data_IF_569406524306
#
_entry.id   IF_569406524306
#
_cell.length_a   1.000
_cell.length_b   1.000
_cell.length_c   1.000
_cell.angle_alpha   90.00
_cell.angle_beta   90.00
_cell.angle_gamma   90.00
#
_symmetry.space_group_name_H-M   'P 1'
#
loop_
_entity.id
_entity.type
_entity.pdbx_description
1 polymer ?
#
# COMPACT_ATOMS: atom_id res chain seq x y z
N UNK A 1 -5.01 5.24 -24.01
CA UNK A 1 -3.60 4.94 -24.57
C UNK A 1 -3.11 3.79 -24.14
N UNK A 2 -3.22 2.25 -24.34
CA UNK A 2 -2.64 1.60 -23.71
C UNK A 2 -1.26 1.14 -22.65
N UNK A 3 -1.73 1.32 -21.35
CA UNK A 3 -0.63 0.97 -20.51
C UNK A 3 -0.25 -0.13 -20.20
N UNK A 4 1.08 -0.69 -20.16
CA UNK A 4 1.46 -1.89 -19.75
C UNK A 4 2.26 -1.67 -18.70
N UNK A 5 1.59 -2.67 -17.58
CA UNK A 5 2.40 -2.36 -16.20
C UNK A 5 3.25 -3.90 -15.98
N UNK A 6 4.73 -3.98 -15.37
CA UNK A 6 5.12 -4.90 -15.44
C UNK A 6 5.58 -4.74 -13.93
N UNK A 7 5.70 -5.76 -12.54
CA UNK A 7 5.65 -5.59 -11.46
C UNK A 7 7.05 -6.52 -11.20
N UNK A 8 8.00 -5.92 -10.74
CA UNK A 8 9.11 -6.61 -10.31
C UNK A 8 9.59 -6.82 -8.70
N UNK A 9 9.30 -7.90 -8.14
CA UNK A 9 9.32 -8.09 -6.42
C UNK A 9 11.33 -8.07 -6.31
N UNK A 10 11.43 -6.71 -5.72
CA UNK A 10 12.91 -6.82 -5.45
C UNK A 10 13.50 -7.49 -4.03
N UNK A 11 12.23 -7.66 -3.27
CA UNK A 11 13.01 -8.50 -1.77
C UNK A 11 11.57 -8.01 -0.67
N UNK A 12 11.48 -8.37 0.37
CA UNK A 12 10.83 -7.98 1.72
C UNK A 12 11.68 -7.51 2.74
N UNK A 13 10.76 -6.79 3.38
CA UNK A 13 11.43 -6.80 5.18
C UNK A 13 10.30 -6.60 5.96
N UNK A 14 10.92 -6.78 7.37
CA UNK A 14 10.21 -6.28 8.73
C UNK A 14 10.36 -5.07 9.09
N UNK A 15 9.51 -4.16 9.13
CA UNK A 15 9.44 -2.75 10.10
C UNK A 15 9.52 -3.31 11.53
N UNK A 16 10.53 -2.86 11.86
CA UNK A 16 10.50 -2.87 13.47
C UNK A 16 9.61 -1.81 14.36
N UNK A 17 9.58 -1.74 15.11
CA UNK A 17 8.71 -0.78 15.90
C UNK A 17 9.54 0.83 16.21
N UNK A 18 11.06 0.64 16.34
CA UNK A 18 11.96 1.42 15.51
C UNK A 18 11.83 2.51 14.16
N UNK A 19 11.41 1.80 13.69
CA UNK A 19 11.19 1.87 11.92
C UNK A 19 12.37 1.34 11.34
N UNK A 20 13.53 0.45 12.02
CA UNK A 20 14.38 -0.24 11.06
C UNK A 20 13.73 -1.00 10.32
N UNK A 21 14.69 -1.44 9.11
CA UNK A 21 14.31 -2.34 8.31
C UNK A 21 14.86 -4.22 8.79
N UNK A 22 14.25 -4.94 9.14
CA UNK A 22 14.97 -6.48 8.57
C UNK A 22 14.72 -7.25 7.61
N UNK A 23 15.25 -7.49 6.95
CA UNK A 23 15.45 -7.97 5.58
C UNK A 23 15.04 -9.28 5.71
N UNK A 24 14.64 -9.59 4.27
CA UNK A 24 14.35 -11.20 4.17
C UNK A 24 12.98 -12.37 4.47
N UNK A 25 12.24 -11.43 5.66
CA UNK A 25 10.95 -11.44 6.09
C UNK A 25 9.97 -11.64 5.71
N UNK A 26 9.16 -12.99 5.99
CA UNK A 26 7.82 -13.18 5.31
C UNK A 26 6.47 -12.99 6.08
N UNK A 27 5.48 -12.52 5.50
CA UNK A 27 4.29 -12.25 6.35
C UNK A 27 3.53 -13.10 7.17
N UNK A 28 2.53 -13.03 7.64
CA UNK A 28 1.76 -13.63 8.59
C UNK A 28 1.21 -14.61 8.24
N UNK A 29 1.61 -16.38 8.35
CA UNK A 29 0.77 -17.49 7.82
C UNK A 29 -0.54 -17.20 7.90
N UNK A 30 -1.72 -17.69 6.94
CA UNK A 30 -2.69 -17.36 6.34
C UNK A 30 -3.65 -18.72 7.75
N UNK A 31 -4.20 -18.53 8.22
CA UNK A 31 -5.39 -19.35 8.87
C UNK A 31 -6.13 -20.87 8.09
N UNK A 32 -5.63 -21.17 6.97
CA UNK A 32 -6.54 -22.37 6.47
C UNK A 32 -7.52 -22.93 6.99
N UNK A 33 -7.95 -22.89 8.34
CA UNK A 33 -9.14 -23.61 8.91
C UNK A 33 -10.36 -23.38 7.96
N UNK A 34 -11.00 -24.05 7.40
CA UNK A 34 -12.36 -24.10 6.77
C UNK A 34 -13.15 -23.64 7.60
N UNK A 35 -13.37 -23.53 8.80
CA UNK A 35 -14.35 -23.34 9.91
C UNK A 35 -14.27 -21.62 9.71
N UNK A 36 -13.06 -20.77 9.22
CA UNK A 36 -13.05 -19.89 9.24
C UNK A 36 -13.51 -18.84 7.90
N UNK A 37 -14.47 -19.85 7.09
CA UNK A 37 -14.89 -19.40 5.68
C UNK A 37 -16.03 -20.05 5.45
N UNK A 38 -16.29 -18.41 3.94
CA UNK A 38 -17.98 -19.28 3.73
C UNK A 38 -19.01 -18.25 4.93
N UNK A 39 -19.97 -18.80 5.18
CA UNK A 39 -21.15 -18.32 6.04
C UNK A 39 -20.77 -19.22 7.57
N UNK A 40 -20.33 -18.36 8.51
CA UNK A 40 -19.28 -18.41 10.05
C UNK A 40 -20.93 -19.26 10.58
N UNK A 41 -21.10 -20.03 11.77
CA UNK A 41 -21.64 -20.64 12.42
C UNK A 41 -21.57 -19.50 13.91
N UNK A 42 -22.52 -19.81 14.49
CA UNK A 42 -22.15 -18.33 15.72
C UNK A 42 -21.03 -18.40 16.55
N UNK A 43 -20.31 -19.82 16.98
CA UNK A 43 -19.36 -20.07 17.67
C UNK A 43 -18.05 -19.71 16.39
N UNK A 44 -18.20 -19.54 15.44
CA UNK A 44 -16.69 -19.01 14.74
C UNK A 44 -16.84 -17.84 14.40
N UNK A 45 -18.21 -16.80 14.40
CA UNK A 45 -17.90 -15.32 14.20
C UNK A 45 -16.83 -14.85 14.96
N UNK A 46 -16.43 -13.60 14.58
CA UNK A 46 -15.20 -13.22 14.97
C UNK A 46 -15.31 -11.92 15.64
N UNK A 47 -15.18 -11.45 16.28
CA UNK A 47 -15.64 -10.12 16.72
C UNK A 47 -14.43 -9.11 16.59
N UNK A 48 -14.53 -8.11 15.53
CA UNK A 48 -13.34 -7.10 15.85
C UNK A 48 -13.03 -6.38 16.36
N UNK A 49 -13.73 -5.97 17.92
CA UNK A 49 -13.05 -5.39 19.44
C UNK A 49 -12.51 -5.81 20.20
N UNK A 50 -12.37 -6.96 20.34
CA UNK A 50 -11.64 -7.82 20.82
C UNK A 50 -10.02 -7.81 21.01
N UNK A 51 -9.97 -7.45 22.17
CA UNK A 51 -8.17 -7.28 22.06
C UNK A 51 -7.66 -6.04 21.38
N UNK A 52 -8.87 -4.82 21.33
CA UNK A 52 -8.50 -3.60 21.09
C UNK A 52 -8.12 -2.51 21.98
N UNK A 53 -8.78 -2.85 23.14
CA UNK A 53 -8.37 -2.23 24.57
C UNK A 53 -7.26 -1.24 24.17
N UNK A 54 -7.03 -0.14 23.98
CA UNK A 54 -5.36 0.69 24.61
C UNK A 54 -5.25 0.39 23.34
N UNK A 55 -5.52 0.13 22.31
CA UNK A 55 -5.03 0.03 20.33
C UNK A 55 -4.77 1.80 20.72
N UNK A 56 -3.34 2.08 19.47
CA UNK A 56 -2.92 3.28 19.18
C UNK A 56 -1.92 2.69 17.81
N UNK A 57 -2.24 3.76 17.06
CA UNK A 57 -1.27 3.41 15.70
C UNK A 57 -0.13 3.85 15.58
N UNK A 58 0.66 2.56 16.25
CA UNK A 58 2.37 2.54 15.79
C UNK A 58 2.60 2.58 15.14
N UNK A 59 2.32 2.28 14.05
CA UNK A 59 2.98 1.81 12.02
C UNK A 59 2.47 2.98 11.49
N UNK A 60 1.85 4.09 12.27
CA UNK A 60 1.34 5.53 10.89
C UNK A 60 2.98 6.28 11.43
N UNK A 61 3.09 7.42 10.24
CA UNK A 61 4.31 7.99 10.16
C UNK A 61 5.56 6.94 9.90
N UNK A 62 5.42 5.79 9.23
CA UNK A 62 6.55 5.35 8.65
C UNK A 62 6.60 5.36 6.97
N UNK A 63 6.59 7.10 7.03
CA UNK A 63 6.01 7.22 5.42
C UNK A 63 7.53 6.70 4.60
N UNK A 64 8.91 7.05 4.81
CA UNK A 64 9.75 6.33 3.60
C UNK A 64 10.98 5.99 5.03
N UNK A 65 10.76 5.84 6.24
CA UNK A 65 11.78 5.60 6.96
C UNK A 65 12.59 4.08 7.27
N UNK A 66 11.32 3.02 7.17
CA UNK A 66 11.88 1.59 7.08
C UNK A 66 12.48 1.12 5.36
N UNK A 67 11.72 2.21 4.35
CA UNK A 67 11.87 1.87 2.83
C UNK A 67 13.59 2.23 2.88
N UNK A 68 13.72 3.47 3.92
CA UNK A 68 15.49 4.13 2.84
C UNK A 68 16.03 3.22 3.83
N UNK A 69 15.97 2.88 5.15
CA UNK A 69 16.44 1.60 5.79
C UNK A 69 16.82 0.35 5.17
N UNK A 70 16.02 -0.16 4.66
CA UNK A 70 16.09 -1.07 3.30
C UNK A 70 17.07 -0.72 2.35
N UNK A 71 17.04 0.37 1.75
CA UNK A 71 17.49 0.41 0.31
C UNK A 71 18.82 1.39 0.67
N UNK A 72 19.10 1.62 2.41
CA UNK A 72 20.60 1.70 2.66
C UNK A 72 21.30 0.07 3.44
N UNK A 73 20.61 -0.60 3.27
CA UNK A 73 20.71 -1.77 3.72
C UNK A 73 21.04 -2.74 2.11
N UNK A 74 20.61 -2.28 1.41
CA UNK A 74 20.54 -3.28 -0.31
C UNK A 74 21.45 -2.54 -0.72
N UNK A 75 21.82 -1.18 -1.07
CA UNK A 75 22.35 -1.02 -1.74
C UNK A 75 24.07 -1.56 -1.98
N UNK A 76 24.65 -1.04 -3.17
CA UNK A 76 25.99 -1.70 -2.98
C UNK A 76 26.74 -0.54 -3.37
N UNK A 77 28.11 -0.62 -2.60
CA UNK A 77 29.08 0.50 -2.26
C UNK A 77 29.47 1.24 -3.75
N UNK A 78 29.60 2.81 -3.20
CA UNK A 78 29.84 3.16 -4.56
C UNK A 78 28.66 3.90 -5.59
N UNK A 79 27.56 3.01 -5.08
CA UNK A 79 26.78 3.34 -6.09
C UNK A 79 25.95 4.41 -6.09
N UNK A 80 25.37 5.68 -6.64
CA UNK A 80 24.56 6.70 -6.51
C UNK A 80 22.44 5.88 -6.30
N UNK A 81 22.28 6.91 -5.84
CA UNK A 81 20.94 6.49 -4.85
C UNK A 81 20.14 6.01 -5.98
N UNK A 82 20.49 6.78 -7.95
CA UNK A 82 19.41 6.73 -8.42
C UNK A 82 19.76 5.17 -9.36
N UNK A 83 21.02 4.54 -9.56
CA UNK A 83 21.92 3.33 -9.57
C UNK A 83 21.42 2.48 -8.84
N UNK A 84 21.14 2.88 -7.52
CA UNK A 84 20.56 1.77 -6.59
C UNK A 84 19.18 1.57 -6.25
N UNK A 85 18.50 2.49 -6.48
CA UNK A 85 16.99 2.37 -7.37
C UNK A 85 16.83 1.91 -8.34
N UNK A 86 17.65 2.23 -9.19
CA UNK A 86 16.92 2.02 -10.62
C UNK A 86 15.80 2.19 -11.51
N UNK A 87 15.02 3.64 -10.94
CA UNK A 87 13.62 3.44 -11.00
C UNK A 87 14.12 5.45 -11.67
N UNK A 88 12.93 6.19 -11.76
CA UNK A 88 12.72 7.39 -11.76
C UNK A 88 11.94 7.76 -10.61
N UNK A 89 11.03 7.08 -9.86
CA UNK A 89 10.07 7.25 -8.75
C UNK A 89 10.46 6.98 -7.70
N UNK A 90 10.33 7.42 -6.16
CA UNK A 90 10.29 6.79 -4.90
C UNK A 90 8.92 7.28 -4.71
N UNK A 91 7.91 6.24 -3.91
CA UNK A 91 6.97 6.21 -3.48
C UNK A 91 6.29 5.55 -2.74
N UNK A 92 4.89 5.10 -2.18
CA UNK A 92 4.19 4.33 -1.91
C UNK A 92 3.49 3.62 -2.58
N UNK A 93 2.95 2.69 -1.72
CA UNK A 93 1.84 1.72 -2.35
C UNK A 93 0.31 2.63 -3.06
N UNK A 94 0.26 3.22 -1.66
CA UNK A 94 -0.63 3.82 -1.47
C UNK A 94 -0.92 5.68 -2.33
N UNK A 95 -0.26 5.83 -2.23
CA UNK A 95 0.06 7.14 -3.40
C UNK A 95 -0.15 6.60 -4.98
N UNK A 96 0.39 5.42 -5.38
CA UNK A 96 0.18 4.68 -6.69
C UNK A 96 -1.58 4.30 -6.48
N UNK A 97 -2.23 3.95 -5.59
CA UNK A 97 -3.36 3.62 -5.26
C UNK A 97 -4.75 4.56 -5.49
N UNK A 98 -3.95 5.89 -5.21
CA UNK A 98 -4.64 7.23 -5.06
C UNK A 98 -4.85 8.03 -6.38
N UNK A 99 -3.63 7.89 -7.37
CA UNK A 99 -3.47 8.38 -8.65
C UNK A 99 -4.29 7.80 -9.60
N UNK A 100 -4.26 6.21 -9.38
CA UNK A 100 -4.72 5.45 -10.18
C UNK A 100 -6.07 5.45 -9.99
N UNK A 101 -6.86 5.42 -9.16
CA UNK A 101 -8.02 5.34 -8.46
C UNK A 101 -8.59 7.32 -8.84
N UNK A 102 -8.28 8.27 -8.98
CA UNK A 102 -8.48 9.09 -9.64
C UNK A 102 -8.78 9.39 -10.96
N UNK A 103 -9.29 8.44 -12.12
CA UNK A 103 -9.50 8.28 -13.22
C UNK A 103 -11.27 8.69 -12.96
N UNK A 104 -11.66 8.61 -11.95
CA UNK A 104 -12.55 8.42 -11.70
C UNK A 104 -12.94 9.26 -10.15
N UNK A 105 -14.62 9.90 -10.42
CA UNK A 105 -14.65 10.55 -9.00
C UNK A 105 -14.54 9.94 -7.53
N UNK A 106 -14.11 10.59 -6.69
CA UNK A 106 -13.44 10.31 -5.36
C UNK A 106 -12.95 11.07 -4.55
N UNK A 107 -12.40 10.59 -3.89
CA UNK A 107 -12.05 11.54 -2.69
C UNK A 107 -11.04 12.71 -3.01
N UNK A 108 -11.14 13.85 -2.40
CA UNK A 108 -9.83 15.01 -2.89
C UNK A 108 -8.20 14.29 -2.10
N UNK A 109 -7.69 14.93 -2.73
CA UNK A 109 -6.31 14.36 -2.14
C UNK A 109 -5.07 15.20 -2.42
N UNK A 110 -4.16 15.60 -1.65
CA UNK A 110 -2.99 16.30 -2.47
C UNK A 110 -1.49 15.05 -2.08
N UNK A 111 -0.61 15.46 -3.30
CA UNK A 111 0.59 14.42 -2.63
C UNK A 111 1.71 15.60 -3.74
N UNK A 112 2.87 15.43 -2.66
CA UNK A 112 3.94 16.33 -3.42
C UNK A 112 4.65 15.98 -4.06
N UNK A 113 5.64 16.45 -4.98
CA UNK A 113 6.29 15.48 -5.61
C UNK A 113 7.79 16.62 -5.51
N UNK A 114 8.84 15.72 -5.38
CA UNK A 114 10.12 16.48 -4.85
C UNK A 114 11.35 16.02 -6.32
N UNK A 115 11.94 17.01 -6.98
CA UNK A 115 13.34 16.09 -7.90
C UNK A 115 14.54 16.08 -6.75
N UNK A 116 15.00 15.23 -6.33
CA UNK A 116 16.25 15.16 -5.80
C UNK A 116 17.34 13.96 -5.69
N UNK A 117 18.49 14.32 -6.59
CA UNK A 117 19.67 13.08 -6.72
C UNK A 117 19.04 12.38 -8.42
N UNK A 118 18.35 13.13 -8.84
CA UNK A 118 17.75 12.19 -10.18
C UNK A 118 16.64 11.46 -9.79
N UNK A 119 16.18 11.43 -8.81
CA UNK A 119 14.90 10.36 -8.29
C UNK A 119 13.73 11.87 -8.38
N UNK A 120 12.11 11.71 -8.28
CA UNK A 120 11.63 12.07 -8.09
C UNK A 120 10.60 11.46 -6.73
N UNK A 121 10.80 11.95 -5.42
CA UNK A 121 10.12 11.68 -4.46
C UNK A 121 8.49 11.88 -4.33
N UNK A 122 7.36 11.15 -4.36
CA UNK A 122 5.78 11.12 -4.37
C UNK A 122 5.61 11.28 -2.37
N UNK A 123 4.45 12.50 -2.21
CA UNK A 123 4.72 12.30 -0.46
C UNK A 123 3.30 12.88 -0.27
N UNK A 124 2.23 11.68 -0.44
CA UNK A 124 0.61 12.28 -0.07
C UNK A 124 1.01 13.04 1.61
N UNK A 125 0.21 14.39 1.51
CA UNK A 125 -0.08 14.93 2.67
C UNK A 125 -0.14 14.59 3.92
N UNK A 126 -1.46 14.00 3.84
CA UNK A 126 -1.70 12.99 4.90
C UNK A 126 -1.09 12.05 5.83
N UNK A 127 0.14 11.15 5.08
CA UNK A 127 0.79 10.84 5.74
C UNK A 127 1.99 11.30 6.66
N UNK A 128 1.80 12.95 6.31
CA UNK A 128 3.02 13.75 7.00
C UNK A 128 2.25 14.31 8.21
N UNK A 129 0.67 14.13 8.04
CA UNK A 129 0.35 14.48 9.46
C UNK A 129 -0.41 13.12 10.29
N UNK A 130 0.32 12.86 11.47
CA UNK A 130 -0.02 11.89 12.17
C UNK A 130 -1.34 11.66 12.57
N UNK A 131 -2.11 11.57 11.86
CA UNK A 131 -3.51 11.21 12.67
C UNK A 131 -3.60 10.01 13.29
N UNK A 132 -3.44 9.82 14.45
CA UNK A 132 -4.40 8.55 15.14
C UNK A 132 -5.59 8.17 14.67
N UNK A 133 -5.10 7.31 14.44
CA UNK A 133 -6.48 6.07 13.65
C UNK A 133 -6.49 5.22 15.05
N UNK A 134 -7.86 5.46 15.77
CA UNK A 134 -7.61 4.40 16.71
C UNK A 134 -8.99 3.05 16.45
N UNK A 135 -9.04 3.15 15.07
CA UNK A 135 -9.91 1.70 14.77
C UNK A 135 -8.87 0.78 14.40
N UNK A 136 -8.96 0.15 15.47
CA UNK A 136 -8.02 -1.12 14.85
C UNK A 136 -9.08 -2.70 14.72
N UNK A 137 -10.12 -2.53 14.52
CA UNK A 137 -10.94 -4.14 13.68
C UNK A 137 -10.36 -4.42 12.42
N UNK A 138 -9.50 -3.56 11.51
CA UNK A 138 -8.89 -4.33 10.13
C UNK A 138 -7.78 -4.92 10.81
N UNK A 139 -6.97 -4.60 11.27
CA UNK A 139 -5.71 -5.55 12.09
C UNK A 139 -6.31 -6.66 13.05
N UNK A 140 -7.22 -6.36 13.51
CA UNK A 140 -8.07 -7.48 14.40
C UNK A 140 -8.32 -8.42 13.47
N UNK A 141 -8.98 -8.52 12.35
CA UNK A 141 -9.67 -8.75 11.45
C UNK A 141 -8.32 -9.81 10.53
N UNK A 142 -7.44 -9.35 10.71
CA UNK A 142 -5.73 -9.84 10.19
C UNK A 142 -5.84 -10.91 11.19
N UNK A 143 -5.56 -10.57 11.59
CA UNK A 143 -5.20 -11.33 13.48
C UNK A 143 -5.52 -12.75 13.55
N UNK A 144 -7.06 -12.20 13.65
CA UNK A 144 -7.79 -13.82 13.18
C UNK A 144 -7.94 -14.59 12.21
N UNK A 145 -7.51 -14.51 10.86
CA UNK A 145 -6.69 -14.83 9.45
C UNK A 145 -5.68 -15.15 9.25
N UNK A 146 -4.66 -15.02 10.26
CA UNK A 146 -3.34 -15.48 10.07
C UNK A 146 -3.15 -16.52 11.68
N UNK A 147 -1.61 -17.18 11.72
CA UNK A 147 -1.26 -17.70 12.57
C UNK A 147 -0.32 -17.16 13.64
N UNK A 148 -0.22 -17.39 14.18
CA UNK A 148 1.40 -16.72 15.33
C UNK A 148 2.27 -17.21 14.86
N UNK A 149 3.17 -16.52 15.31
CA UNK A 149 4.92 -17.11 15.24
C UNK A 149 5.06 -18.87 15.39
N UNK A 150 3.95 -19.63 16.13
CA UNK A 150 4.64 -20.87 17.00
C UNK A 150 3.44 -21.34 15.53
N UNK A 151 2.52 -21.19 14.63
CA UNK A 151 1.97 -21.46 13.75
C UNK A 151 0.32 -22.14 14.39
N UNK A 152 0.20 -21.45 15.52
CA UNK A 152 -0.99 -21.60 15.95
C UNK A 152 -1.87 -20.09 15.75
N UNK A 153 -3.64 -20.41 15.78
CA UNK A 153 -3.94 -19.63 15.81
C UNK A 153 -4.51 -18.45 17.31
N UNK A 154 -4.24 -17.16 16.61
CA UNK A 154 -4.18 -16.47 17.54
C UNK A 154 -5.15 -16.28 18.52
N UNK A 155 -5.15 -15.78 20.08
CA UNK A 155 -6.18 -15.49 20.88
C UNK A 155 -7.14 -14.33 20.86
N UNK A 156 -8.41 -14.75 21.04
CA UNK A 156 -9.59 -13.70 20.80
C UNK A 156 -8.94 -12.39 21.72
N UNK A 157 -8.19 -12.44 22.76
CA UNK A 157 -8.26 -11.44 23.88
C UNK A 157 -6.68 -11.05 23.40
N UNK A 158 -6.13 -11.68 22.48
CA UNK A 158 -4.81 -11.00 21.93
C UNK A 158 -4.78 -9.59 21.98
N UNK A 159 -3.97 -8.74 22.26
CA UNK A 159 -3.80 -6.91 22.23
C UNK A 159 -3.39 -7.12 20.44
N UNK A 160 -4.10 -5.75 20.00
CA UNK A 160 -3.80 -5.49 18.83
C UNK A 160 -2.56 -4.76 18.38
N UNK A 161 -2.00 -4.86 17.72
CA UNK A 161 -0.85 -3.70 17.16
C UNK A 161 -0.20 -3.82 15.93
N UNK A 162 0.29 -2.77 15.47
CA UNK A 162 0.22 -2.67 14.17
C UNK A 162 2.26 -1.57 13.69
N UNK A 163 2.77 -1.83 14.68
CA UNK A 163 3.59 -1.41 15.15
C UNK A 163 4.84 -1.92 14.52
N UNK A 164 4.64 -3.68 14.20
CA UNK A 164 5.96 -4.32 13.04
C UNK A 164 4.87 -4.09 11.78
N UNK A 165 5.07 -4.39 10.99
CA UNK A 165 4.65 -5.18 9.63
C UNK A 165 5.35 -5.35 8.69
N UNK A 166 5.41 -7.00 7.74
CA UNK A 166 6.03 -7.14 6.74
C UNK A 166 5.85 -5.90 5.12
N UNK A 167 6.70 -5.43 4.78
CA UNK A 167 6.36 -5.16 3.64
C UNK A 167 6.86 -5.69 2.02
N UNK A 168 6.74 -6.06 1.34
CA UNK A 168 7.74 -6.04 0.03
C UNK A 168 8.48 -4.32 -0.47
N UNK A 169 9.23 -4.96 -1.49
CA UNK A 169 9.76 -4.02 -1.92
C UNK A 169 9.57 -4.27 -3.85
N UNK A 170 8.66 -3.14 -4.10
CA UNK A 170 8.35 -3.50 -5.67
C UNK A 170 8.89 -2.26 -6.45
N UNK A 171 9.10 -2.68 -8.01
CA UNK A 171 9.54 -2.12 -8.93
C UNK A 171 8.46 -2.36 -9.73
N UNK A 172 7.72 -0.58 -10.21
CA UNK A 172 6.85 -1.36 -11.33
C UNK A 172 7.15 -0.21 -12.73
N UNK A 173 7.43 -1.33 -13.43
CA UNK A 173 7.66 -0.44 -15.23
C UNK A 173 6.50 0.10 -15.79
N UNK A 174 6.20 1.14 -15.43
CA UNK A 174 4.92 1.35 -16.46
C UNK A 174 5.37 1.73 -18.43
N UNK A 175 4.98 1.36 -19.54
CA UNK A 175 5.40 1.41 -20.61
C UNK A 175 3.81 1.70 -21.36
N UNK A 176 3.93 2.70 -22.30
CA UNK A 176 3.16 3.41 -23.00
C UNK A 176 3.68 3.92 -24.36
N UNK A 177 3.67 3.99 -25.68
CA UNK A 177 4.02 4.15 -26.66
C UNK A 177 5.24 4.69 -27.05
N UNK A 178 6.30 3.40 -26.32
CA UNK A 178 7.34 3.62 -26.44
C UNK A 178 8.42 4.71 -25.31
N UNK A 179 7.34 5.40 -24.10
CA UNK A 179 7.77 5.79 -22.89
C UNK A 179 7.96 4.90 -22.06
N UNK A 180 9.08 5.03 -21.21
CA UNK A 180 8.85 3.88 -20.01
C UNK A 180 9.21 4.83 -18.34
N UNK A 181 8.36 4.68 -17.94
CA UNK A 181 8.70 4.96 -16.48
C UNK A 181 8.90 4.06 -15.37
N UNK A 182 9.84 3.96 -14.28
CA UNK A 182 9.76 2.96 -13.34
C UNK A 182 9.65 3.90 -12.02
N UNK A 183 8.57 3.07 -11.07
CA UNK A 183 7.85 3.89 -9.63
C UNK A 183 8.43 2.48 -8.68
N UNK A 184 9.64 3.04 -7.87
CA UNK A 184 10.19 2.29 -6.81
C UNK A 184 9.48 2.08 -5.66
N UNK A 185 8.74 1.48 -4.77
CA UNK A 185 7.63 1.73 -3.73
C UNK A 185 8.24 0.56 -2.39
N UNK A 186 7.45 0.48 -1.36
CA UNK A 186 7.17 -0.34 -0.90
C UNK A 186 5.55 -0.36 -0.79
N UNK A 187 5.13 -2.08 -0.09
CA UNK A 187 3.59 -1.85 -0.01
C UNK A 187 3.48 -3.39 1.24
N UNK A 188 2.91 -2.66 2.22
CA UNK A 188 2.93 -4.08 3.01
C UNK A 188 1.70 -5.06 2.42
N UNK A 189 2.43 -6.02 3.20
CA UNK A 189 1.76 -7.67 3.26
C UNK A 189 1.04 -8.15 4.41
N UNK A 190 0.27 -8.25 4.22
CA UNK A 190 -1.02 -8.41 5.42
C UNK A 190 -0.60 -10.11 5.50
N UNK A 191 -0.56 -11.01 4.30
CA UNK A 191 -0.48 -12.80 4.65
C UNK A 191 0.03 -13.61 3.67
N UNK A 192 0.57 -14.80 3.94
CA UNK A 192 0.63 -15.61 2.92
C UNK A 192 0.29 -17.13 2.72
N UNK A 193 -0.39 -17.53 1.59
CA UNK A 193 -0.96 -18.94 2.08
C UNK A 193 0.33 -20.14 2.05
N UNK A 194 -0.31 -21.41 2.27
CA UNK A 194 0.77 -22.73 2.12
C UNK A 194 1.40 -22.49 0.75
N UNK A 195 0.65 -22.34 -0.06
CA UNK A 195 1.66 -22.05 -1.52
C UNK A 195 2.28 -21.09 -2.04
N UNK A 196 2.64 -19.86 -1.24
CA UNK A 196 3.24 -18.90 -1.60
C UNK A 196 1.79 -17.91 -2.18
N UNK A 197 0.93 -17.36 -2.32
CA UNK A 197 0.40 -16.35 -2.33
C UNK A 197 -0.09 -15.71 -1.45
N UNK A 198 0.26 -14.41 -1.77
CA UNK A 198 0.02 -13.23 -1.21
C UNK A 198 -1.46 -12.62 -0.89
N UNK A 199 -2.03 -12.51 0.44
CA UNK A 199 -3.28 -12.49 0.74
C UNK A 199 -3.48 -10.88 1.21
N UNK A 200 -4.47 -10.66 0.87
CA UNK A 200 -4.93 -8.95 1.50
C UNK A 200 -6.23 -9.45 2.59
N UNK A 201 -6.38 -8.63 3.78
CA UNK A 201 -7.24 -8.92 4.01
C UNK A 201 -8.43 -7.31 4.10
N UNK A 202 -9.96 -8.01 3.96
CA UNK A 202 -10.65 -6.37 4.06
C UNK A 202 -11.86 -6.99 5.37
N UNK A 203 -12.37 -6.26 6.17
CA UNK A 203 -13.48 -5.91 6.44
C UNK A 203 -14.34 -4.87 6.26
N UNK A 204 -15.70 -5.62 5.87
CA UNK A 204 -16.85 -4.28 5.44
C UNK A 204 -18.08 -4.85 6.14
N UNK A 205 -18.95 -4.02 6.15
CA UNK A 205 -20.36 -4.05 6.63
C UNK A 205 -21.29 -3.72 5.50
N UNK A 206 -20.85 -3.55 4.27
CA UNK A 206 -21.13 -3.31 3.08
C UNK A 206 -21.44 -4.32 1.65
N UNK A 207 -22.76 -4.80 1.79
CA UNK A 207 -23.04 -5.47 0.62
C UNK A 207 -22.36 -5.54 -0.36
N UNK A 208 -22.18 -6.97 -1.18
CA UNK A 208 -21.60 -7.10 -2.44
C UNK A 208 -21.49 -6.01 -3.25
N UNK A 209 -23.26 -5.64 -3.86
CA UNK A 209 -23.23 -4.56 -4.81
C UNK A 209 -22.74 -3.44 -4.13
N UNK A 210 -23.23 -2.87 -3.29
CA UNK A 210 -22.44 -1.84 -2.50
C UNK A 210 -20.51 -1.88 -2.86
N UNK A 211 -19.98 -3.07 -2.17
CA UNK A 211 -18.92 -3.06 -2.35
C UNK A 211 -18.40 -2.60 -3.73
N UNK A 212 -18.85 -3.49 -4.38
CA UNK A 212 -18.13 -3.59 -6.09
C UNK A 212 -18.23 -1.66 -6.07
N UNK A 213 -19.09 -1.22 -5.87
CA UNK A 213 -19.79 0.49 -6.42
C UNK A 213 -18.85 1.31 -5.25
N UNK A 214 -18.47 0.50 -4.19
CA UNK A 214 -17.42 1.93 -3.89
C UNK A 214 -16.43 1.68 -3.25
N UNK A 215 -15.85 0.00 -3.10
CA UNK A 215 -14.11 -0.35 -2.28
C UNK A 215 -13.23 -0.92 -3.58
N UNK A 216 -14.38 -1.99 -4.35
CA UNK A 216 -14.45 -2.59 -4.98
C UNK A 216 -12.60 -1.93 -5.84
N UNK A 217 -12.48 -0.73 -6.45
CA UNK A 217 -11.91 -0.48 -7.17
C UNK A 217 -10.35 0.30 -6.25
N UNK A 218 -10.52 0.62 -5.20
CA UNK A 218 -9.22 0.78 -4.15
C UNK A 218 -8.48 -0.42 -3.98
N UNK A 219 -9.44 -1.73 -3.25
CA UNK A 219 -9.70 -3.10 -3.20
C UNK A 219 -8.36 -3.40 -4.46
N UNK A 220 -9.56 -3.58 -5.65
CA UNK A 220 -8.16 -4.24 -6.48
C UNK A 220 -6.92 -3.12 -6.93
N UNK A 221 -7.00 -1.74 -7.35
CA UNK A 221 -5.43 -1.10 -7.22
C UNK A 221 -4.72 -1.48 -5.98
N UNK A 222 -4.99 -1.81 -4.78
CA UNK A 222 -4.15 -1.97 -3.39
C UNK A 222 -3.53 -3.43 -3.39
N UNK A 223 -4.24 -4.15 -4.14
CA UNK A 223 -4.18 -5.28 -3.97
C UNK A 223 -2.80 -5.73 -5.60
N UNK A 224 -3.13 -5.46 -6.57
CA UNK A 224 -2.55 -5.15 -7.84
C UNK A 224 -1.46 -4.47 -7.77
N UNK A 225 -1.27 -3.44 -7.27
CA UNK A 225 0.16 -3.00 -6.46
C UNK A 225 0.58 -3.36 -6.06
N UNK A 226 0.50 -4.68 -5.20
CA UNK A 226 0.77 -5.54 -3.68
C UNK A 226 1.61 -6.33 -4.25
N UNK A 227 0.82 -7.11 -5.66
CA UNK A 227 1.33 -8.47 -6.35
C UNK A 227 0.64 -9.43 -5.39
N UNK A 228 -0.90 -8.74 -5.19
CA UNK A 228 -1.39 -9.63 -3.81
C UNK A 228 -2.36 -10.74 -5.26
N UNK A 229 -2.75 -12.15 -4.81
CA UNK A 229 -3.62 -13.06 -5.58
C UNK A 229 -4.63 -12.63 -5.55
N UNK A 230 -5.14 -12.81 -4.21
CA UNK A 230 -6.59 -12.33 -3.81
C UNK A 230 -6.80 -12.02 -2.87
N UNK A 231 -8.12 -11.45 -2.19
CA UNK A 231 -8.22 -10.52 -1.07
C UNK A 231 -9.97 -11.53 -0.34
N UNK A 232 -9.00 -12.01 1.00
CA UNK A 232 -10.11 -12.18 1.67
C UNK A 232 -11.16 -11.34 2.17
N UNK A 233 -11.96 -11.19 2.31
CA UNK A 233 -13.29 -10.33 3.05
C UNK A 233 -13.95 -10.73 3.69
N UNK A 234 -14.17 -9.88 5.03
CA UNK A 234 -14.95 -10.43 6.19
C UNK A 234 -15.98 -9.61 5.87
N UNK A 235 -17.52 -10.19 5.88
CA UNK A 235 -18.39 -9.08 5.84
C UNK A 235 -19.04 -9.28 7.32
N UNK A 236 -19.30 -7.80 7.95
CA UNK A 236 -19.79 -7.67 9.19
C UNK A 236 -20.64 -7.10 9.91
N UNK A 237 -21.19 -7.61 10.49
CA UNK A 237 -22.60 -6.38 11.57
C UNK A 237 -22.20 -5.30 11.46
N UNK A 238 -23.11 -4.58 12.33
CA UNK A 238 -22.77 -2.88 12.87
C UNK A 238 -22.25 -3.28 13.93
N UNK A 239 -22.67 -4.07 14.72
CA UNK A 239 -21.71 -4.18 16.10
C UNK A 239 -20.36 -5.10 15.83
N UNK A 240 -19.78 -4.63 14.40
CA UNK A 240 -18.59 -5.01 14.13
C UNK A 240 -18.04 -6.88 14.41
N UNK A 241 -19.10 -7.58 14.00
CA UNK A 241 -19.09 -8.95 14.33
C UNK A 241 -18.56 -9.46 12.72
N UNK A 242 -17.72 -10.51 12.38
CA UNK A 242 -17.63 -11.01 11.34
C UNK A 242 -18.24 -12.52 11.06
N UNK A 243 -19.24 -12.20 10.21
CA UNK A 243 -20.19 -13.62 10.23
C UNK A 243 -19.96 -13.95 8.50
N UNK A 244 -19.45 -14.06 7.77
CA UNK A 244 -19.19 -14.49 6.38
C UNK A 244 -17.74 -13.74 6.25
N UNK A 245 -17.13 -15.11 5.56
CA UNK A 245 -16.16 -14.68 4.75
C UNK A 245 -15.79 -14.80 3.45
N UNK A 246 -15.89 -14.27 2.61
CA UNK A 246 -15.15 -14.44 1.14
C UNK A 246 -14.18 -14.62 0.60
N UNK A 247 -13.55 -15.31 -0.20
CA UNK A 247 -12.61 -15.38 -1.03
C UNK A 247 -12.49 -14.65 -2.52
N UNK A 248 -11.90 -13.68 -2.88
CA UNK A 248 -11.78 -13.03 -4.28
C UNK A 248 -10.52 -12.98 -4.92
N UNK A 249 -10.58 -13.84 -5.92
CA UNK A 249 -9.40 -13.31 -6.76
C UNK A 249 -8.87 -12.22 -7.39
N UNK A 250 -7.91 -11.66 -6.94
CA UNK A 250 -7.83 -10.06 -7.94
C UNK A 250 -8.06 -9.77 -9.40
N UNK A 251 -7.28 -10.72 -10.05
CA UNK A 251 -7.74 -10.95 -11.29
C UNK A 251 -9.57 -10.42 -12.07
N UNK A 252 -10.07 -11.66 -10.91
CA UNK A 252 -11.59 -11.71 -11.15
C UNK A 252 -12.29 -10.21 -11.40
N UNK A 253 -11.76 -9.49 -10.49
CA UNK A 253 -12.62 -8.11 -9.83
C UNK A 253 -12.85 -7.18 -11.24
N UNK A 254 -11.84 -6.99 -11.79
CA UNK A 254 -12.30 -6.53 -13.44
C UNK A 254 -13.50 -7.01 -13.78
N UNK A 255 -13.71 -8.15 -14.30
CA UNK A 255 -15.00 -8.76 -14.80
C UNK A 255 -16.35 -9.09 -13.94
N UNK A 256 -16.40 -8.23 -12.72
CA UNK A 256 -17.41 -7.74 -12.09
C UNK A 256 -18.24 -7.00 -12.47
N UNK A 257 -19.19 -6.56 -12.35
CA UNK A 257 -20.53 -5.71 -12.26
C UNK A 257 -20.10 -4.39 -11.64
N UNK A 258 -18.79 -3.74 -12.12
CA UNK A 258 -17.87 -2.80 -11.36
C UNK A 258 -18.59 -1.53 -12.58
N UNK A 259 -17.89 -0.15 -12.08
CA UNK A 259 -18.29 0.98 -12.90
C UNK A 259 -16.78 1.71 -13.42
N UNK A 260 -16.14 0.84 -13.24
CA UNK A 260 -14.47 1.26 -13.56
C UNK A 260 -13.68 0.17 -14.10
N UNK A 261 -12.57 0.54 -14.62
CA UNK A 261 -11.89 -0.55 -15.70
C UNK A 261 -9.89 0.00 -15.44
N UNK A 262 -9.31 -1.12 -15.21
CA UNK A 262 -8.01 -1.35 -15.03
C UNK A 262 -7.28 -0.45 -15.73
N UNK A 263 -7.40 -0.30 -17.16
CA UNK A 263 -7.07 0.12 -17.93
C UNK A 263 -7.24 1.58 -17.88
N UNK A 264 -8.40 2.59 -17.71
CA UNK A 264 -8.28 3.73 -17.75
C UNK A 264 -7.41 3.84 -16.22
N UNK A 265 -7.11 3.26 -15.70
CA UNK A 265 -6.85 3.90 -13.98
C UNK A 265 -5.58 3.64 -14.11
N UNK A 266 -4.22 3.06 -15.05
CA UNK A 266 -3.52 2.61 -15.35
C UNK A 266 -2.77 3.71 -16.29
N UNK A 267 -3.62 4.38 -17.42
CA UNK A 267 -3.52 5.46 -18.36
C UNK A 267 -3.64 6.98 -17.46
N UNK A 268 -4.26 6.85 -16.45
CA UNK A 268 -4.38 8.44 -15.59
C UNK A 268 -2.90 8.15 -14.99
N UNK A 269 -2.55 7.35 -14.28
CA UNK A 269 -1.26 7.32 -13.58
C UNK A 269 0.03 7.53 -14.34
N UNK A 270 0.15 6.61 -15.54
CA UNK A 270 0.96 7.10 -16.74
C UNK A 270 0.94 8.18 -16.64
N UNK A 271 -0.07 9.00 -17.20
CA UNK A 271 -0.30 10.75 -17.93
C UNK A 271 -0.15 11.67 -16.65
N UNK A 272 -0.13 11.13 -14.71
CA UNK A 272 0.19 11.77 -14.11
C UNK A 272 1.35 11.96 -13.74
N UNK A 273 2.23 10.83 -13.87
CA UNK A 273 3.58 10.46 -13.54
C UNK A 273 4.48 11.45 -14.83
N UNK A 274 3.90 10.94 -16.01
CA UNK A 274 4.73 12.04 -16.90
C UNK A 274 4.75 13.17 -16.94
N UNK A 275 3.20 13.87 -16.14
CA UNK A 275 3.33 15.36 -16.23
C UNK A 275 3.96 15.50 -15.36
N UNK A 276 4.39 14.87 -14.24
CA UNK A 276 5.14 15.26 -12.62
C UNK A 276 6.50 15.16 -13.74
N UNK A 277 7.01 14.42 -14.33
CA UNK A 277 8.55 13.91 -14.44
C UNK A 277 8.92 15.34 -15.61
N UNK A 278 7.47 15.69 -16.40
CA UNK A 278 8.16 17.27 -17.11
C UNK A 278 7.82 18.54 -16.71
N UNK A 279 7.71 18.54 -15.15
CA UNK A 279 7.36 19.73 -14.31
C UNK A 279 8.74 20.09 -13.92
N UNK A 280 9.03 18.71 -13.16
CA UNK A 280 10.29 18.64 -12.47
C UNK A 280 11.46 17.95 -12.85
N UNK A 281 12.12 19.33 -14.35
CA UNK A 281 13.21 19.01 -14.88
C UNK A 281 14.45 19.02 -14.44
N UNK A 282 15.04 19.85 -13.35
CA UNK A 282 15.66 20.06 -12.23
C UNK A 282 16.03 19.01 -10.82
N UNK A 283 16.97 19.06 -10.08
CA UNK A 283 16.95 18.70 -9.15
C UNK A 283 16.62 20.19 -8.44
N UNK A 284 15.82 19.79 -6.63
CA UNK A 284 15.63 20.99 -5.91
C UNK A 284 14.08 21.42 -6.39
N UNK A 285 13.24 20.97 -7.72
CA UNK A 285 12.02 21.20 -7.77
C UNK A 285 10.88 20.45 -7.36
N UNK A 286 9.83 21.17 -6.99
CA UNK A 286 8.65 20.70 -6.02
C UNK A 286 7.45 20.81 -6.85
N UNK A 287 6.55 20.30 -6.85
CA UNK A 287 5.31 20.50 -6.90
C UNK A 287 4.11 19.72 -6.66
N UNK A 288 3.21 20.41 -6.66
CA UNK A 288 2.04 19.48 -5.30
C UNK A 288 0.97 19.34 -6.93
N UNK A 289 0.71 18.21 -6.35
CA UNK A 289 -0.72 17.08 -7.42
C UNK A 289 -1.89 17.31 -6.36
N UNK A 290 -3.12 17.93 -6.78
CA UNK A 290 -4.44 18.34 -5.97
C UNK A 290 -5.48 17.66 -6.77
N UNK A 291 -6.19 16.96 -6.13
CA UNK A 291 -7.46 16.76 -6.15
C UNK A 291 -8.94 17.17 -5.73
N UNK A 292 -9.78 17.96 -6.70
CA UNK A 292 -11.16 18.16 -5.67
C UNK A 292 -12.12 16.95 -5.39
N UNK A 293 -11.55 16.14 -6.32
CA UNK A 293 -12.64 14.62 -6.31
C UNK A 293 -12.90 14.60 -7.52
N UNK A 294 -12.70 15.46 -8.41
CA UNK A 294 -12.92 15.14 -10.25
C UNK A 294 -11.66 15.63 -11.03
N UNK A 295 -11.26 16.76 -10.65
CA UNK A 295 -10.52 17.30 -11.51
C UNK A 295 -8.86 17.13 -10.50
N UNK A 296 -7.86 16.88 -11.88
CA UNK A 296 -6.43 17.27 -11.05
C UNK A 296 -5.68 18.34 -11.38
N UNK A 297 -5.07 18.87 -10.71
CA UNK A 297 -4.61 20.43 -10.89
C UNK A 297 -2.92 20.68 -10.31
N UNK A 298 -1.89 20.99 -10.75
CA UNK A 298 -0.70 21.43 -10.42
C UNK A 298 -0.02 22.47 -9.84
N UNK A 299 0.33 22.85 -8.68
CA UNK A 299 0.24 23.75 -8.02
C UNK A 299 2.05 23.87 -8.43
N UNK A 300 2.45 25.15 -8.20
CA UNK A 300 4.30 25.05 -7.81
C UNK A 300 4.40 25.08 -6.16
N UNK A 301 5.49 24.59 -6.08
CA UNK A 301 5.90 24.23 -4.30
C UNK A 301 7.44 24.65 -4.56
N UNK A 302 8.02 25.02 -3.35
CA UNK A 302 8.64 25.54 -2.92
C UNK A 302 9.50 24.07 -2.43
N UNK A 303 10.61 23.37 -2.41
CA UNK A 303 11.65 22.58 -2.15
C UNK A 303 11.70 22.28 -0.80
N UNK A 304 11.83 23.55 -0.57
CA UNK A 304 12.40 23.72 1.36
C UNK A 304 10.78 23.20 2.35
N UNK A 305 9.84 23.26 1.58
CA UNK A 305 8.56 22.78 1.98
C UNK A 305 8.40 21.17 2.23
N UNK A 306 9.46 20.39 1.58
CA UNK A 306 9.23 18.98 1.08
C UNK A 306 10.29 18.48 1.92
N UNK A 307 9.78 17.84 3.48
CA UNK A 307 10.74 17.54 4.69
C UNK A 307 10.44 16.20 4.67
N UNK A 308 9.75 15.62 4.06
CA UNK A 308 9.75 13.92 3.78
C UNK A 308 10.87 13.06 3.09
N UNK A 309 12.26 14.06 3.06
CA UNK A 309 13.39 13.19 1.95
C UNK A 309 14.02 13.39 3.47
N UNK A 310 14.83 12.53 4.00
CA UNK A 310 15.81 12.33 5.40
C UNK A 310 17.09 13.09 4.80
N UNK A 311 17.90 14.11 4.96
CA UNK A 311 19.25 14.71 4.44
C UNK A 311 19.99 13.53 4.90
N UNK A 312 20.07 12.62 6.03
CA UNK A 312 21.06 11.57 6.28
C UNK A 312 20.76 10.52 5.68
N UNK A 313 20.08 10.35 5.24
CA UNK A 313 19.86 9.43 4.50
C UNK A 313 20.32 9.61 2.62
N UNK A 314 20.35 10.74 1.66
CA UNK A 314 20.85 11.07 1.43
C UNK A 314 22.83 11.01 1.37
N UNK A 315 23.36 11.41 2.28
CA UNK A 315 24.13 11.66 2.81
C UNK A 315 25.06 9.94 2.61
N UNK A 316 24.35 9.04 2.67
CA UNK A 316 25.45 7.56 2.50
C UNK A 316 25.52 7.58 1.59
N UNK A 317 24.73 8.14 0.37
CA UNK A 317 24.80 7.81 -1.38
C UNK A 317 26.33 9.02 -2.22
N UNK A 318 26.60 10.17 -1.05
CA UNK A 318 27.52 10.65 -1.50
C UNK A 318 29.19 10.34 -1.30
N UNK A 319 29.06 9.09 -0.45
CA UNK A 319 30.44 8.66 0.11
C UNK A 319 30.69 7.17 -0.60
#
# INVERSE_FOLDING_TARGET
MPVEIDIEHLGTFKKRRDRTAELGHQPSRLNEDRRRYGKLSQWNQMDLNLGCEGFRDEGGGDLYFSLFDYIRQTALPGNSLKEAIGADFISTRRNLVTLSASAFPGKPFQIRALRKDGLIFLCDRTSEQETSNTYAGGYKFEQYMTLDENGDPHDDDEPVSNAECVKSVLRTTLESEGREMKVFYAAELDGVDREGNLVEFKSTNLGYKTWLERLSRGHYLQSYFGDVSYIIKGLTTRDKIVFKVDKILVDEIPGMDVNWAPETCFEQLFEILEEIKRRLENDDEAVIIRSDGVNIYYEEEDASNCNFVDPEFLRHFYQ
#
